data_IF_323458693937
#
_entry.id   IF_323458693937
#
_cell.length_a   1.000
_cell.length_b   1.000
_cell.length_c   1.000
_cell.angle_alpha   90.00
_cell.angle_beta   90.00
_cell.angle_gamma   90.00
#
_symmetry.space_group_name_H-M   'P 1'
#
loop_
_entity.id
_entity.type
_entity.pdbx_description
1 polymer ?
#
# COMPACT_ATOMS: atom_id res chain seq x y z
N UNK A 1 -10.07 -8.94 -16.72
CA UNK A 1 -9.42 -8.23 -15.84
C UNK A 1 -8.24 -6.88 -15.95
N UNK A 2 -7.95 -6.13 -15.25
CA UNK A 2 -7.49 -5.29 -15.28
C UNK A 2 -5.60 -5.07 -15.35
N UNK A 3 -4.77 -4.46 -16.22
CA UNK A 3 -3.74 -4.86 -16.49
C UNK A 3 -2.77 -4.61 -15.39
N UNK A 4 -2.99 -3.93 -14.51
CA UNK A 4 -2.11 -3.52 -13.32
C UNK A 4 -2.83 -4.47 -12.18
N UNK A 5 -3.55 -5.23 -12.53
CA UNK A 5 -3.75 -5.99 -11.29
C UNK A 5 -3.42 -7.80 -11.77
N UNK A 6 -3.24 -7.66 -12.94
CA UNK A 6 -2.42 -8.79 -13.94
C UNK A 6 -1.08 -8.98 -13.33
N UNK A 7 -0.59 -7.70 -13.46
CA UNK A 7 1.17 -7.52 -13.32
C UNK A 7 1.54 -7.71 -12.00
N UNK A 8 1.10 -7.41 -11.19
CA UNK A 8 0.85 -6.94 -9.46
C UNK A 8 0.95 -8.74 -9.05
N UNK A 9 -0.08 -9.20 -9.79
CA UNK A 9 -0.63 -10.98 -9.62
C UNK A 9 0.79 -11.80 -9.94
N UNK A 10 1.58 -11.20 -11.26
CA UNK A 10 2.74 -11.56 -11.12
C UNK A 10 4.08 -11.78 -10.49
N UNK A 11 3.83 -10.05 -9.82
CA UNK A 11 4.96 -9.69 -9.09
C UNK A 11 4.99 -10.27 -7.74
N UNK A 12 3.45 -10.72 -7.33
CA UNK A 12 3.52 -12.03 -5.99
C UNK A 12 3.92 -13.15 -6.16
N UNK A 13 3.34 -13.58 -7.12
CA UNK A 13 3.73 -15.13 -7.72
C UNK A 13 5.49 -15.27 -7.80
N UNK A 14 6.20 -13.74 -8.45
CA UNK A 14 6.98 -14.29 -8.61
C UNK A 14 8.20 -14.26 -7.27
N UNK A 15 7.48 -13.02 -6.36
CA UNK A 15 7.98 -12.63 -5.41
C UNK A 15 9.21 -11.04 -5.58
N UNK A 16 9.10 -10.86 -6.60
CA UNK A 16 9.35 -9.28 -7.32
C UNK A 16 9.03 -8.32 -6.16
N UNK A 17 7.63 -8.34 -5.80
CA UNK A 17 6.79 -7.31 -4.52
C UNK A 17 7.28 -8.45 -3.19
N UNK A 18 8.10 -8.57 -2.31
CA UNK A 18 8.18 -9.02 -1.22
C UNK A 18 7.64 -8.06 0.21
N UNK A 19 7.37 -8.60 1.75
CA UNK A 19 7.06 -8.13 2.55
C UNK A 19 5.47 -7.67 2.69
N UNK A 20 4.95 -7.27 3.69
CA UNK A 20 3.69 -7.02 4.39
C UNK A 20 3.35 -5.56 3.71
N UNK A 21 4.16 -4.72 4.02
CA UNK A 21 3.61 -2.96 3.90
C UNK A 21 3.89 -2.97 2.18
N UNK A 22 5.41 -3.52 1.60
CA UNK A 22 5.59 -3.50 0.30
C UNK A 22 4.24 -3.55 -0.74
N UNK A 23 3.51 -5.01 -0.35
CA UNK A 23 2.72 -5.63 -1.08
C UNK A 23 1.05 -5.04 -0.69
N UNK A 24 1.18 -4.16 0.11
CA UNK A 24 -0.44 -3.42 0.59
C UNK A 24 0.09 -2.04 -0.06
N UNK A 25 1.15 -1.42 -0.20
CA UNK A 25 1.30 -0.60 -1.20
C UNK A 25 0.70 -0.64 -2.53
N UNK A 26 1.75 -2.11 -2.70
CA UNK A 26 1.30 -2.36 -4.42
C UNK A 26 0.01 -2.44 -4.79
N UNK A 27 -0.73 -3.23 -3.84
CA UNK A 27 -2.24 -3.42 -3.95
C UNK A 27 -2.91 -2.43 -3.92
N UNK A 28 -2.87 -0.73 -3.03
CA UNK A 28 -3.33 0.10 -3.08
C UNK A 28 -2.96 1.05 -4.62
N UNK A 29 -1.67 0.62 -4.67
CA UNK A 29 -1.34 1.01 -6.13
C UNK A 29 -2.21 0.76 -7.64
N UNK A 30 -2.37 -0.23 -7.53
CA UNK A 30 -2.92 -1.18 -8.46
C UNK A 30 -4.45 -0.96 -8.46
N UNK A 31 -4.96 -1.06 -7.24
CA UNK A 31 -6.13 -1.08 -7.04
C UNK A 31 -7.05 0.86 -7.61
N UNK A 32 -5.58 1.87 -6.85
CA UNK A 32 -6.31 2.92 -7.40
C UNK A 32 -6.27 2.84 -8.57
N UNK A 33 -5.34 2.65 -9.37
CA UNK A 33 -5.55 2.52 -11.03
C UNK A 33 -6.36 1.59 -11.51
N UNK A 34 -6.79 0.65 -11.15
CA UNK A 34 -8.17 -0.56 -11.84
C UNK A 34 -9.53 0.84 -11.38
N UNK A 35 -9.59 1.72 -10.20
CA UNK A 35 -10.92 2.67 -9.95
C UNK A 35 -10.96 4.00 -11.14
N UNK A 36 -9.40 4.32 -11.40
CA UNK A 36 -8.86 5.34 -12.34
C UNK A 36 -9.74 5.26 -13.59
N UNK A 37 -9.31 3.88 -14.20
CA UNK A 37 -9.30 3.28 -15.60
C UNK A 37 -10.86 2.97 -16.03
N UNK A 38 -11.20 3.01 -14.45
CA UNK A 38 -12.72 1.95 -14.87
C UNK A 38 -14.03 2.53 -15.26
N UNK A 39 -14.62 2.47 -16.51
CA UNK A 39 -15.44 2.78 -17.24
C UNK A 39 -16.79 2.32 -16.86
N UNK A 40 -18.30 2.91 -16.34
CA UNK A 40 -18.70 2.34 -16.12
C UNK A 40 -19.81 1.80 -17.13
N UNK A 41 -20.19 0.60 -17.38
CA UNK A 41 -21.17 0.51 -17.85
C UNK A 41 -22.55 0.77 -18.08
N UNK A 42 -22.88 1.08 -19.50
CA UNK A 42 -24.26 1.21 -19.14
C UNK A 42 -25.29 0.67 -18.93
N UNK A 43 -26.27 1.57 -18.33
CA UNK A 43 -27.56 1.05 -17.67
C UNK A 43 -26.87 0.17 -16.16
N UNK A 44 -25.47 0.42 -15.10
CA UNK A 44 -25.31 -0.19 -14.31
C UNK A 44 -24.67 1.31 -13.61
N UNK A 45 -24.78 0.29 -12.13
CA UNK A 45 -24.72 1.75 -11.25
C UNK A 45 -22.97 1.43 -10.87
N UNK A 46 -22.44 2.73 -10.53
CA UNK A 46 -20.75 2.41 -10.17
C UNK A 46 -20.47 1.66 -9.29
N UNK A 47 -21.04 2.23 -7.68
CA UNK A 47 -20.68 1.66 -6.46
C UNK A 47 -20.72 -0.31 -6.85
N UNK A 48 -21.62 -0.85 -7.41
CA UNK A 48 -22.46 -1.86 -7.72
C UNK A 48 -20.95 -2.43 -8.18
N UNK A 49 -21.42 -2.46 -9.65
CA UNK A 49 -20.79 -2.70 -10.54
C UNK A 49 -18.71 -2.78 -10.49
N UNK A 50 -18.22 -1.44 -9.50
CA UNK A 50 -17.05 -1.45 -9.26
C UNK A 50 -16.69 -2.13 -8.18
N UNK A 51 -17.81 -2.67 -7.47
CA UNK A 51 -17.68 -3.46 -6.44
C UNK A 51 -16.92 -4.96 -6.65
N UNK A 52 -18.34 -5.48 -7.51
CA UNK A 52 -17.52 -6.74 -8.67
C UNK A 52 -16.26 -6.91 -8.82
N UNK A 53 -16.33 -6.01 -9.81
CA UNK A 53 -14.73 -6.19 -10.26
C UNK A 53 -13.96 -5.79 -9.10
N UNK A 54 -13.68 -4.87 -8.20
CA UNK A 54 -12.54 -5.17 -7.35
C UNK A 54 -12.39 -6.60 -6.48
N UNK A 55 -13.82 -6.95 -5.91
CA UNK A 55 -13.54 -8.03 -5.64
C UNK A 55 -13.16 -9.38 -6.58
N UNK A 56 -13.73 -9.30 -7.61
CA UNK A 56 -12.95 -10.29 -8.30
C UNK A 56 -11.26 -9.95 -8.97
N UNK A 57 -11.15 -8.89 -8.61
CA UNK A 57 -9.23 -8.47 -8.63
C UNK A 57 -8.81 -9.47 -7.72
N UNK A 58 -9.14 -9.00 -6.58
CA UNK A 58 -8.77 -9.10 -5.25
C UNK A 58 -8.64 -10.92 -4.84
N UNK A 59 -9.86 -11.84 -5.51
CA UNK A 59 -9.92 -13.19 -5.70
C UNK A 59 -8.61 -13.62 -6.61
N UNK A 60 -8.40 -13.00 -7.80
CA UNK A 60 -7.29 -13.37 -8.44
C UNK A 60 -6.17 -13.05 -7.88
N UNK A 61 -5.94 -11.99 -7.18
CA UNK A 61 -4.41 -12.01 -6.33
C UNK A 61 -4.13 -13.00 -5.19
N UNK A 62 -5.28 -13.06 -4.79
CA UNK A 62 -5.53 -14.36 -3.46
C UNK A 62 -5.17 -15.40 -3.59
N UNK A 63 -5.74 -15.88 -4.79
CA UNK A 63 -4.71 -17.20 -5.99
C UNK A 63 -3.02 -17.01 -6.18
N UNK A 64 -2.93 -15.92 -6.86
CA UNK A 64 -1.57 -15.88 -6.81
C UNK A 64 -0.38 -15.53 -5.72
N UNK A 65 -0.83 -15.30 -4.34
CA UNK A 65 -0.36 -15.40 -3.02
C UNK A 65 -1.29 -14.84 -2.24
N UNK A 66 -1.46 -15.91 -0.92
CA UNK A 66 -2.27 -15.05 0.25
C UNK A 66 -2.13 -13.57 0.67
N UNK A 67 -3.19 -13.00 1.38
CA UNK A 67 -3.32 -11.31 1.59
C UNK A 67 -2.22 -11.52 3.07
N UNK A 68 -1.56 -10.15 3.08
CA UNK A 68 -0.70 -10.45 4.87
C UNK A 68 -2.02 -9.55 5.30
N UNK A 69 -1.77 -9.27 6.92
CA UNK A 69 -2.65 -8.35 7.37
C UNK A 69 -2.86 -7.17 7.00
N UNK A 70 -1.69 -6.60 6.49
CA UNK A 70 -1.89 -4.88 6.28
C UNK A 70 -2.90 -5.13 4.72
N UNK A 71 -2.33 -5.84 3.83
CA UNK A 71 -3.49 -6.13 2.92
C UNK A 71 -4.61 -6.47 2.55
N UNK A 72 -5.23 -7.08 4.02
CA UNK A 72 -6.58 -7.16 3.98
C UNK A 72 -6.93 -5.89 4.36
N UNK A 73 -6.10 -5.25 5.41
CA UNK A 73 -7.24 -4.05 5.96
C UNK A 73 -7.53 -2.71 4.76
N UNK A 74 -6.45 -2.98 3.93
CA UNK A 74 -6.45 -1.97 2.70
C UNK A 74 -7.63 -2.71 1.64
N UNK A 75 -7.53 -3.69 1.37
CA UNK A 75 -9.01 -4.54 0.77
C UNK A 75 -9.96 -4.00 1.62
N UNK A 76 -10.71 -4.32 2.62
CA UNK A 76 -11.74 -3.29 3.71
C UNK A 76 -11.83 -2.11 3.13
N UNK A 77 -11.12 -1.17 3.73
CA UNK A 77 -10.67 0.09 3.46
C UNK A 77 -11.41 0.56 2.11
N UNK A 78 -10.86 -0.09 1.06
CA UNK A 78 -11.56 0.26 -0.44
C UNK A 78 -12.85 -0.39 -0.84
N UNK A 79 -13.02 -1.27 -0.40
CA UNK A 79 -14.24 -2.01 -0.26
C UNK A 79 -15.25 -1.13 0.12
N UNK A 80 -14.98 -0.78 1.44
CA UNK A 80 -15.94 0.30 2.03
C UNK A 80 -16.17 1.43 1.39
N UNK A 81 -15.22 2.16 1.02
CA UNK A 81 -15.13 3.10 0.04
C UNK A 81 -16.02 3.24 -1.33
N UNK A 82 -16.23 2.04 -2.02
CA UNK A 82 -16.73 1.81 -3.00
C UNK A 82 -18.07 1.79 -2.60
N UNK A 83 -18.37 0.77 -1.90
CA UNK A 83 -19.42 0.51 -1.59
C UNK A 83 -20.62 1.37 -1.03
N UNK A 84 -19.67 3.20 -0.76
CA UNK A 84 -20.40 4.00 0.49
C UNK A 84 -20.47 5.13 -0.86
N UNK A 85 -19.72 4.90 -2.03
CA UNK A 85 -19.84 5.73 -3.06
C UNK A 85 -21.09 6.20 -3.45
N UNK A 86 -21.02 7.29 -3.36
CA UNK A 86 -22.59 8.22 -4.06
C UNK A 86 -23.19 8.08 -4.85
N UNK A 87 -24.44 7.80 -5.08
CA UNK A 87 -24.85 7.71 -6.56
C UNK A 87 -25.47 8.81 -7.38
N UNK A 88 -25.56 9.66 -6.37
CA UNK A 88 -25.51 11.57 -6.48
C UNK A 88 -24.84 11.59 -7.77
N UNK A 89 -23.96 11.64 -7.53
CA UNK A 89 -22.17 11.94 -8.41
C UNK A 89 -22.40 11.52 -9.49
N UNK A 90 -21.41 12.27 -10.67
CA UNK A 90 -21.21 12.23 -11.37
C UNK A 90 -20.45 10.68 -11.58
N UNK A 91 -20.45 9.76 -12.53
CA UNK A 91 -18.97 8.73 -12.43
C UNK A 91 -17.91 8.78 -12.53
N UNK A 92 -17.02 10.25 -13.05
CA UNK A 92 -16.15 11.14 -13.12
C UNK A 92 -15.86 11.33 -11.36
N UNK A 93 -16.62 12.20 -11.59
CA UNK A 93 -16.52 12.75 -10.02
C UNK A 93 -16.37 11.49 -9.02
N UNK A 94 -17.42 10.84 -8.93
CA UNK A 94 -17.04 9.79 -7.95
C UNK A 94 -15.69 8.47 -8.01
N UNK A 95 -15.65 8.11 -8.79
CA UNK A 95 -14.04 8.15 -9.11
C UNK A 95 -12.68 8.78 -8.80
N UNK A 96 -13.05 9.96 -9.00
CA UNK A 96 -12.07 11.19 -8.90
C UNK A 96 -11.85 11.11 -7.47
N UNK A 97 -12.98 11.27 -6.32
CA UNK A 97 -13.22 11.45 -5.20
C UNK A 97 -12.52 10.23 -4.36
N UNK A 98 -12.91 8.71 -5.02
CA UNK A 98 -12.17 7.08 -4.69
C UNK A 98 -11.18 7.52 -4.81
N UNK A 99 -10.12 7.65 -5.71
CA UNK A 99 -9.34 7.60 -5.92
C UNK A 99 -7.95 8.81 -5.19
N UNK A 100 -8.97 9.79 -4.85
CA UNK A 100 -8.12 10.52 -3.68
C UNK A 100 -8.36 10.08 -2.08
N UNK A 101 -9.15 8.98 -1.87
CA UNK A 101 -9.24 8.43 -0.57
C UNK A 101 -8.62 7.48 -0.57
N UNK A 102 -7.97 6.68 -1.60
CA UNK A 102 -7.11 5.94 -1.51
C UNK A 102 -5.42 6.24 -1.49
N UNK A 103 -5.36 7.58 -2.06
CA UNK A 103 -4.42 8.01 -2.22
C UNK A 103 -3.62 8.80 -0.43
N UNK A 104 -5.11 9.39 -0.12
CA UNK A 104 -4.61 9.42 1.25
C UNK A 104 -4.85 8.47 2.25
N UNK A 105 -5.46 7.15 2.21
CA UNK A 105 -5.10 5.92 2.92
C UNK A 105 -3.57 5.38 2.71
N UNK A 106 -3.43 5.45 1.26
CA UNK A 106 -2.01 5.27 0.82
C UNK A 106 -0.51 5.62 2.02
N UNK A 107 -1.29 7.25 2.15
CA UNK A 107 0.08 8.10 2.59
C UNK A 107 -0.06 7.75 4.10
N UNK A 108 -1.24 7.85 4.98
CA UNK A 108 -1.26 8.05 6.30
C UNK A 108 -0.87 6.27 6.85
N UNK A 109 -1.48 5.88 5.73
CA UNK A 109 -1.41 4.35 6.17
C UNK A 109 -0.25 3.23 6.33
N UNK A 110 0.25 3.67 5.28
CA UNK A 110 1.32 2.93 4.54
C UNK A 110 3.01 3.87 4.74
N UNK A 111 2.87 4.85 4.14
CA UNK A 111 4.13 6.01 4.37
C UNK A 111 4.34 6.65 5.40
N UNK A 112 3.56 7.19 6.16
CA UNK A 112 3.77 7.91 7.31
C UNK A 112 4.10 7.16 8.57
N UNK A 113 3.36 6.11 8.09
CA UNK A 113 3.30 4.86 9.29
C UNK A 113 4.57 4.01 9.45
N UNK A 114 5.37 3.98 8.37
CA UNK A 114 6.78 3.36 8.14
C UNK A 114 7.66 4.37 8.39
N UNK A 115 7.43 5.59 8.37
CA UNK A 115 8.22 6.44 8.72
C UNK A 115 8.54 6.54 10.15
N UNK A 116 7.15 6.44 10.51
CA UNK A 116 7.50 6.96 12.15
C UNK A 116 7.84 5.78 12.77
N UNK A 117 7.63 4.17 12.43
CA UNK A 117 8.48 3.00 13.12
C UNK A 117 9.52 3.25 12.74
N UNK A 118 10.31 3.99 11.62
CA UNK A 118 12.07 3.88 11.22
C UNK A 118 12.12 4.94 11.77
N UNK A 119 11.79 6.40 12.94
CA UNK A 119 12.11 6.89 13.53
C UNK A 119 11.95 6.61 15.14
N UNK A 120 11.15 5.88 15.32
CA UNK A 120 10.72 5.22 16.84
C UNK A 120 12.38 3.98 16.54
N UNK A 121 12.59 3.32 16.03
CA UNK A 121 13.43 2.37 16.04
C UNK A 121 14.58 2.50 15.75
N UNK A 122 15.15 3.40 15.32
CA UNK A 122 16.63 4.35 15.22
C UNK A 122 16.94 4.69 16.55
N UNK A 123 15.99 4.86 16.96
CA UNK A 123 16.06 5.56 18.55
C UNK A 123 16.62 4.39 19.70
N UNK A 124 17.24 3.37 18.74
CA UNK A 124 17.52 1.59 19.23
C UNK A 124 18.64 1.59 19.53
N UNK A 125 19.36 2.05 18.15
CA UNK A 125 20.24 1.37 18.01
C UNK A 125 21.33 2.36 18.58
N UNK A 126 22.09 1.94 18.94
CA UNK A 126 23.32 3.05 18.63
C UNK A 126 24.73 2.53 18.33
N UNK A 127 26.02 3.74 18.71
CA UNK A 127 26.94 3.42 17.88
C UNK A 127 27.87 1.78 18.21
N UNK A 128 28.33 1.20 18.00
CA UNK A 128 29.19 -0.14 17.94
C UNK A 128 27.97 -1.08 17.67
N UNK A 129 26.67 -1.36 17.92
CA UNK A 129 25.41 -2.06 18.26
C UNK A 129 26.26 -3.34 17.14
N UNK A 130 26.09 -4.42 16.95
CA UNK A 130 25.72 -5.71 15.88
C UNK A 130 24.23 -5.93 15.41
N UNK A 131 23.63 -5.54 14.58
CA UNK A 131 22.57 -5.59 14.26
C UNK A 131 21.92 -7.01 13.46
N UNK A 132 21.23 -7.93 14.37
CA UNK A 132 21.03 -9.59 13.75
C UNK A 132 19.44 -9.02 12.62
N UNK A 133 19.42 -9.19 11.51
CA UNK A 133 18.20 -9.11 11.07
C UNK A 133 18.01 -10.47 9.87
N UNK A 134 16.77 -10.58 10.37
CA UNK A 134 16.30 -12.47 9.33
C UNK A 134 14.96 -12.08 8.04
N UNK A 135 15.30 -12.30 7.09
CA UNK A 135 14.25 -11.83 5.50
C UNK A 135 14.16 -10.60 5.27
N UNK A 136 13.61 -10.43 4.82
CA UNK A 136 13.56 -9.18 3.54
C UNK A 136 12.07 -8.23 4.31
N UNK A 137 12.58 -6.98 4.91
CA UNK A 137 11.54 -6.19 5.96
C UNK A 137 11.64 -4.73 5.71
N UNK A 138 10.85 -3.75 4.70
CA UNK A 138 11.11 -2.69 4.42
C UNK A 138 10.98 -1.89 5.58
N UNK A 139 10.39 -2.05 6.57
CA UNK A 139 10.50 -1.05 8.29
C UNK A 139 11.87 -1.34 8.49
N UNK A 140 12.24 -3.03 8.67
CA UNK A 140 13.87 -2.85 9.21
C UNK A 140 14.40 -2.19 8.10
N UNK A 141 14.67 -2.21 7.29
CA UNK A 141 15.63 -1.55 6.07
C UNK A 141 15.26 -0.46 6.43
N UNK A 142 14.33 0.57 6.46
CA UNK A 142 14.03 2.11 7.29
C UNK A 142 14.57 2.36 8.14
N UNK A 143 14.41 1.45 9.00
CA UNK A 143 14.53 1.74 10.32
C UNK A 143 16.28 1.69 10.73
N UNK A 144 17.13 0.46 9.89
CA UNK A 144 18.62 1.15 10.44
C UNK A 144 19.04 2.19 8.96
N UNK A 145 18.30 2.26 8.16
CA UNK A 145 18.74 3.84 7.02
C UNK A 145 18.86 4.62 8.11
N UNK A 146 17.56 4.92 8.54
CA UNK A 146 17.63 6.17 9.64
C UNK A 146 18.37 6.08 10.77
N UNK A 147 18.64 4.67 11.41
CA UNK A 147 19.55 4.91 12.32
C UNK A 147 20.62 5.22 12.35
N UNK A 148 21.37 5.16 10.49
CA UNK A 148 22.97 5.48 10.36
C UNK A 148 22.64 6.72 10.05
N UNK A 149 21.92 7.24 9.80
CA UNK A 149 21.62 9.18 9.17
C UNK A 149 21.75 9.74 10.38
N UNK A 150 21.31 9.07 11.61
CA UNK A 150 20.93 9.81 13.21
C UNK A 150 22.65 9.91 13.41
N UNK A 151 22.74 8.33 13.60
CA UNK A 151 24.47 8.36 14.39
C UNK A 151 25.27 9.15 13.14
N UNK A 152 25.24 9.39 11.87
CA UNK A 152 26.18 10.68 10.77
C UNK A 152 26.25 11.74 11.42
N UNK A 153 25.07 12.13 11.52
CA UNK A 153 24.40 13.43 12.03
C UNK A 153 25.24 13.91 13.47
N UNK A 154 25.22 12.65 14.42
CA UNK A 154 25.63 13.22 15.84
C UNK A 154 27.62 12.87 15.67
N UNK A 155 28.10 12.62 14.88
CA UNK A 155 29.75 11.77 14.71
C UNK A 155 29.83 13.68 14.18
N UNK A 156 29.24 14.27 12.88
CA UNK A 156 29.46 15.96 12.42
C UNK A 156 29.15 16.43 13.80
N UNK A 157 28.10 16.49 14.30
CA UNK A 157 28.07 17.62 15.58
C UNK A 157 28.97 17.66 16.43
N UNK A 158 29.20 16.57 16.94
CA UNK A 158 31.13 16.20 17.91
C UNK A 158 32.16 16.75 17.72
N UNK A 159 32.53 16.63 16.31
CA UNK A 159 33.99 16.92 15.20
C UNK A 159 33.86 17.92 13.78
N UNK A 160 32.57 18.29 14.02
CA UNK A 160 32.40 19.30 13.10
C UNK A 160 32.41 20.69 13.55
#
# INVERSE_FOLDING_TARGET
MHPAILRLGLAYSDGSVAGGSARADALLAALRRLVADYAVPEGKVLSRDLYAVVNTSIGFLVECRPLSASMGSAVKFVKSQVARSSADLRPAEARGALVALVDAYRAEKVEFALAAVAERAAGYVEEGDVVLTYGHSGAVLASLLEADRRLRRRRRALFG
#
